data_IF_563067374067
#
_entry.id   IF_563067374067
#
_cell.length_a   1.000
_cell.length_b   1.000
_cell.length_c   1.000
_cell.angle_alpha   90.00
_cell.angle_beta   90.00
_cell.angle_gamma   90.00
#
_symmetry.space_group_name_H-M   'P 1'
#
loop_
_entity.id
_entity.type
_entity.pdbx_description
1 polymer ?
#
# COMPACT_ATOMS: atom_id res chain seq x y z
N UNK A 1 -22.90 -5.73 -68.74
CA UNK A 1 -22.68 -4.41 -69.77
C UNK A 1 -21.78 -5.15 -70.45
N UNK A 2 -21.64 -5.17 -71.85
CA UNK A 2 -20.92 -5.19 -72.90
C UNK A 2 -20.54 -3.48 -73.74
N UNK A 3 -19.92 -2.52 -73.05
CA UNK A 3 -19.02 -1.69 -73.13
C UNK A 3 -17.50 -2.33 -73.08
N UNK A 4 -17.34 -0.62 -74.11
CA UNK A 4 -15.37 -0.67 -73.84
C UNK A 4 -15.35 1.21 -73.18
N UNK A 5 -14.51 0.70 -72.67
CA UNK A 5 -13.60 1.98 -71.23
C UNK A 5 -12.77 2.46 -71.78
N UNK A 6 -12.47 3.56 -70.64
CA UNK A 6 -10.88 4.22 -70.86
C UNK A 6 -11.51 4.76 -69.63
N UNK A 7 -10.31 3.99 -69.00
CA UNK A 7 -10.48 4.70 -67.12
C UNK A 7 -8.94 6.06 -67.36
N UNK A 8 -9.57 6.71 -66.77
CA UNK A 8 -8.28 7.92 -66.48
C UNK A 8 -8.67 8.57 -65.08
N UNK A 9 -7.67 9.48 -64.82
CA UNK A 9 -7.60 10.34 -63.25
C UNK A 9 -7.69 11.47 -63.76
N UNK A 10 -8.32 12.66 -63.19
CA UNK A 10 -8.21 13.68 -63.37
C UNK A 10 -7.35 14.78 -63.16
N UNK A 11 -6.65 15.67 -64.00
CA UNK A 11 -5.49 16.45 -63.92
C UNK A 11 -4.92 16.50 -62.55
N UNK A 12 -6.06 17.04 -61.68
CA UNK A 12 -5.43 17.56 -60.22
C UNK A 12 -6.35 17.10 -59.33
N UNK A 13 -5.86 15.82 -59.12
CA UNK A 13 -6.64 14.76 -58.11
C UNK A 13 -6.39 15.03 -56.91
N UNK A 14 -4.93 15.16 -57.01
CA UNK A 14 -4.15 15.35 -55.13
C UNK A 14 -4.69 16.76 -54.63
N UNK A 15 -5.33 17.52 -55.55
CA UNK A 15 -5.80 19.14 -55.21
C UNK A 15 -6.90 19.15 -55.08
N UNK A 16 -7.80 18.95 -55.88
CA UNK A 16 -8.89 19.28 -55.94
C UNK A 16 -9.92 17.95 -55.18
N UNK A 17 -9.36 16.43 -55.33
CA UNK A 17 -9.99 15.31 -54.91
C UNK A 17 -10.89 15.52 -55.15
N UNK A 18 -12.33 15.19 -54.61
CA UNK A 18 -14.21 14.86 -55.51
C UNK A 18 -14.45 15.93 -56.30
N UNK A 19 -13.83 17.39 -55.51
CA UNK A 19 -14.18 18.06 -56.24
C UNK A 19 -15.18 19.44 -55.14
N UNK A 20 -14.74 20.78 -55.34
CA UNK A 20 -15.85 21.59 -54.75
C UNK A 20 -16.03 22.73 -55.91
N UNK A 21 -17.13 23.29 -55.33
CA UNK A 21 -17.63 24.44 -55.87
C UNK A 21 -16.99 25.19 -55.68
N UNK A 22 -16.24 26.12 -56.21
CA UNK A 22 -15.19 27.35 -56.01
C UNK A 22 -16.11 28.46 -55.96
N UNK A 23 -16.13 29.73 -55.39
CA UNK A 23 -16.31 31.06 -55.00
C UNK A 23 -17.78 31.73 -55.85
N UNK A 24 -17.26 31.22 -57.14
CA UNK A 24 -18.49 30.93 -58.30
C UNK A 24 -19.13 30.28 -58.80
N UNK A 25 -19.20 30.04 -59.83
CA UNK A 25 -20.19 29.10 -60.59
C UNK A 25 -19.56 27.60 -61.44
N UNK A 26 -17.97 27.80 -60.72
CA UNK A 26 -17.31 26.75 -61.08
C UNK A 26 -16.89 25.50 -60.46
N UNK A 27 -17.18 24.23 -61.01
CA UNK A 27 -16.90 23.18 -60.25
C UNK A 27 -15.69 22.62 -60.38
N UNK A 28 -14.88 22.07 -59.73
CA UNK A 28 -13.72 21.61 -59.41
C UNK A 28 -13.60 19.78 -59.48
N UNK A 29 -12.37 19.11 -59.32
CA UNK A 29 -12.21 17.76 -59.49
C UNK A 29 -12.95 16.57 -60.18
N UNK A 30 -13.48 15.48 -59.77
CA UNK A 30 -14.48 14.51 -60.09
C UNK A 30 -15.83 14.74 -60.45
N UNK A 31 -16.22 15.78 -59.50
CA UNK A 31 -17.39 16.54 -59.70
C UNK A 31 -17.38 17.60 -61.00
N UNK A 32 -16.51 18.22 -61.18
CA UNK A 32 -16.02 18.89 -62.35
C UNK A 32 -16.54 18.48 -63.62
N UNK A 33 -15.68 17.25 -63.45
CA UNK A 33 -15.53 16.68 -65.17
C UNK A 33 -16.80 15.56 -65.59
N UNK A 34 -17.61 15.36 -64.51
CA UNK A 34 -19.04 15.14 -65.19
C UNK A 34 -19.97 15.87 -65.39
N UNK A 35 -19.45 17.60 -64.81
CA UNK A 35 -20.54 18.64 -65.15
C UNK A 35 -20.42 18.64 -65.98
N UNK A 36 -19.27 19.11 -66.70
CA UNK A 36 -18.32 19.94 -67.77
C UNK A 36 -18.40 18.36 -69.13
N UNK A 37 -19.14 17.49 -68.88
CA UNK A 37 -19.50 15.93 -69.57
C UNK A 37 -17.97 15.83 -70.25
N UNK A 38 -16.73 16.13 -69.24
CA UNK A 38 -15.23 15.34 -70.21
C UNK A 38 -15.51 13.75 -69.34
N UNK A 39 -16.05 13.52 -68.55
CA UNK A 39 -16.55 11.90 -68.25
C UNK A 39 -17.38 11.35 -68.19
N UNK A 40 -18.52 10.35 -68.92
CA UNK A 40 -19.20 9.77 -68.64
C UNK A 40 -19.65 9.22 -67.51
N UNK A 41 -18.66 8.31 -67.13
CA UNK A 41 -18.87 7.68 -65.27
C UNK A 41 -17.90 8.45 -64.74
N UNK A 42 -18.39 8.50 -63.32
CA UNK A 42 -17.39 8.95 -62.45
C UNK A 42 -17.38 7.54 -61.39
N UNK A 43 -16.20 7.12 -60.76
CA UNK A 43 -16.06 6.47 -59.89
C UNK A 43 -15.34 6.76 -58.79
N UNK A 44 -16.02 6.99 -57.36
CA UNK A 44 -15.50 8.02 -56.27
C UNK A 44 -16.03 7.17 -55.08
N UNK A 45 -15.84 7.49 -54.13
CA UNK A 45 -16.48 7.86 -52.51
C UNK A 45 -17.38 8.68 -52.49
N UNK A 46 -18.56 8.90 -52.80
CA UNK A 46 -19.61 9.92 -53.19
C UNK A 46 -20.44 9.52 -52.21
N UNK A 47 -20.75 10.67 -51.37
CA UNK A 47 -22.17 10.60 -50.12
C UNK A 47 -23.24 11.10 -51.37
N UNK A 48 -24.19 10.04 -50.64
CA UNK A 48 -25.81 9.80 -51.36
C UNK A 48 -26.37 11.71 -50.13
N UNK A 49 -26.03 12.56 -50.58
CA UNK A 49 -25.82 14.15 -50.03
C UNK A 49 -27.09 14.76 -51.02
N UNK A 50 -27.85 15.51 -50.52
CA UNK A 50 -28.66 16.44 -51.68
C UNK A 50 -28.00 17.18 -52.84
N UNK A 51 -26.77 17.49 -52.25
CA UNK A 51 -26.00 18.54 -53.04
C UNK A 51 -25.60 17.87 -54.01
N UNK A 52 -24.92 16.45 -54.05
CA UNK A 52 -24.34 15.63 -54.96
C UNK A 52 -25.54 15.42 -56.02
N UNK A 53 -26.25 14.83 -55.76
CA UNK A 53 -28.02 14.82 -56.42
C UNK A 53 -28.26 15.60 -57.16
N UNK A 54 -28.32 16.74 -56.60
CA UNK A 54 -28.56 17.92 -57.78
C UNK A 54 -27.83 18.23 -58.61
N UNK A 55 -26.39 17.78 -58.79
CA UNK A 55 -25.69 18.06 -59.73
C UNK A 55 -25.54 16.58 -60.58
N UNK A 56 -25.66 15.42 -60.29
CA UNK A 56 -25.44 14.24 -61.04
C UNK A 56 -26.57 13.10 -60.43
N UNK A 57 -26.66 12.08 -61.33
CA UNK A 57 -27.56 11.10 -60.85
C UNK A 57 -26.41 10.24 -60.48
N UNK A 58 -26.71 9.55 -59.12
CA UNK A 58 -25.87 8.55 -58.34
C UNK A 58 -26.93 6.89 -58.07
N UNK A 59 -25.72 5.90 -58.48
CA UNK A 59 -26.49 4.34 -58.39
C UNK A 59 -26.89 4.36 -56.89
N UNK A 60 -27.67 3.56 -56.66
CA UNK A 60 -27.83 2.50 -55.38
C UNK A 60 -26.56 2.53 -54.87
N UNK A 61 -26.41 3.01 -53.65
CA UNK A 61 -25.55 2.83 -52.86
C UNK A 61 -25.04 1.30 -52.63
N UNK A 62 -23.82 1.09 -52.48
CA UNK A 62 -23.26 -0.08 -52.66
C UNK A 62 -22.37 -0.39 -51.07
N UNK A 63 -21.98 0.49 -50.98
CA UNK A 63 -21.51 0.52 -49.38
C UNK A 63 -22.69 1.54 -48.17
N UNK A 64 -22.62 1.02 -47.11
CA UNK A 64 -22.62 2.20 -46.36
C UNK A 64 -21.95 2.29 -44.82
N UNK A 65 -21.49 3.71 -45.16
CA UNK A 65 -20.48 4.14 -43.91
C UNK A 65 -20.75 5.36 -42.84
N UNK A 66 -19.86 5.34 -41.57
CA UNK A 66 -20.58 5.97 -40.56
C UNK A 66 -19.67 6.62 -40.30
N UNK A 67 -19.93 8.02 -40.34
CA UNK A 67 -18.62 9.43 -39.61
C UNK A 67 -18.22 8.41 -38.18
N UNK A 68 -16.60 8.36 -37.88
CA UNK A 68 -16.94 8.20 -36.71
C UNK A 68 -15.22 8.59 -36.16
N UNK A 69 -15.14 9.10 -34.65
CA UNK A 69 -13.88 8.87 -34.31
C UNK A 69 -13.02 8.83 -33.82
N UNK A 70 -11.97 9.12 -34.63
CA UNK A 70 -10.84 8.03 -34.35
C UNK A 70 -10.13 8.87 -32.84
N UNK A 71 -10.25 7.55 -31.91
CA UNK A 71 -9.12 7.90 -30.67
C UNK A 71 -7.88 7.67 -30.35
N UNK A 72 -7.11 8.07 -30.02
CA UNK A 72 -6.09 7.02 -29.52
C UNK A 72 -6.22 6.22 -28.70
N UNK A 73 -5.74 5.33 -28.42
CA UNK A 73 -5.79 3.93 -27.63
C UNK A 73 -5.31 4.41 -26.01
N UNK A 74 -6.16 3.73 -25.62
CA UNK A 74 -6.12 4.05 -23.53
C UNK A 74 -4.56 3.57 -23.39
N UNK A 75 -4.04 4.21 -22.62
CA UNK A 75 -2.56 3.88 -22.29
C UNK A 75 -3.04 3.11 -20.88
N UNK A 76 -2.42 2.19 -20.79
CA UNK A 76 -2.57 1.42 -19.87
C UNK A 76 -1.25 1.96 -18.15
N UNK A 77 -2.28 2.10 -17.33
CA UNK A 77 -2.03 3.05 -16.07
C UNK A 77 -0.99 2.33 -15.33
N UNK A 78 0.08 3.19 -14.62
CA UNK A 78 1.10 2.28 -13.68
C UNK A 78 0.38 1.36 -12.55
N UNK A 79 0.63 0.25 -12.73
CA UNK A 79 -0.39 -0.36 -12.05
C UNK A 79 0.01 -0.68 -10.37
N UNK A 80 1.53 -0.18 -10.02
CA UNK A 80 1.98 -0.30 -8.25
C UNK A 80 1.47 0.98 -7.94
N UNK A 81 0.91 2.12 -8.62
CA UNK A 81 0.26 2.89 -7.76
C UNK A 81 -1.39 3.03 -7.56
N UNK A 82 -1.68 1.85 -8.14
CA UNK A 82 -2.80 1.65 -7.29
C UNK A 82 -3.00 0.69 -5.62
N UNK A 83 -1.70 0.17 -5.62
CA UNK A 83 -1.46 0.42 -4.05
C UNK A 83 -1.69 1.34 -3.22
N UNK A 84 -1.14 2.21 -3.21
CA UNK A 84 -0.09 3.39 -2.48
C UNK A 84 -2.26 4.60 -2.45
N UNK A 85 -2.96 4.47 -3.72
CA UNK A 85 -3.68 5.02 -3.94
C UNK A 85 -5.26 4.91 -2.80
N UNK A 86 -5.74 4.07 -2.49
CA UNK A 86 -6.42 4.02 -1.27
C UNK A 86 -6.19 4.72 0.05
N UNK A 87 -5.43 5.30 0.37
CA UNK A 87 -4.66 5.97 1.04
C UNK A 87 -4.39 7.25 0.87
N UNK A 88 -5.08 8.80 1.35
CA UNK A 88 -4.21 10.06 0.74
C UNK A 88 -2.83 9.92 1.34
N UNK A 89 -1.87 11.19 0.36
CA UNK A 89 -0.70 11.35 1.46
C UNK A 89 -0.93 11.26 2.61
N UNK A 90 -1.50 12.45 3.36
CA UNK A 90 -1.61 13.06 4.71
C UNK A 90 -2.12 11.69 5.27
N UNK A 91 -3.15 11.22 4.76
CA UNK A 91 -2.89 9.84 5.62
C UNK A 91 -2.05 9.08 6.26
N UNK A 92 -1.37 8.44 4.97
CA UNK A 92 -0.30 7.64 4.97
C UNK A 92 0.84 8.55 5.98
N UNK A 93 1.07 10.27 6.02
CA UNK A 93 2.14 10.59 7.01
C UNK A 93 0.97 10.32 8.40
N UNK A 94 -0.35 10.36 8.78
CA UNK A 94 -0.82 10.54 9.77
C UNK A 94 -0.18 8.76 10.47
N UNK A 95 -0.18 8.02 9.68
CA UNK A 95 -0.59 6.67 10.29
C UNK A 95 1.09 6.50 10.63
N UNK A 96 1.80 6.84 9.64
CA UNK A 96 3.94 7.17 10.56
C UNK A 96 3.62 7.93 11.58
N UNK A 97 3.48 8.91 11.70
CA UNK A 97 3.14 9.93 12.74
C UNK A 97 2.31 8.98 14.22
N UNK A 98 1.42 8.68 14.06
CA UNK A 98 0.66 7.96 15.08
C UNK A 98 1.87 6.34 15.36
N UNK A 99 2.25 5.86 14.61
CA UNK A 99 3.39 4.54 14.75
C UNK A 99 4.45 5.31 15.84
N UNK A 100 4.84 6.54 15.31
CA UNK A 100 6.14 7.44 16.12
C UNK A 100 5.50 7.81 17.64
N UNK A 101 4.55 8.10 17.81
CA UNK A 101 3.46 8.50 19.06
C UNK A 101 3.15 7.16 19.84
N UNK A 102 2.82 6.09 19.07
CA UNK A 102 2.29 4.86 19.55
C UNK A 102 4.43 4.17 20.20
N UNK A 103 4.95 4.10 19.66
CA UNK A 103 6.32 3.70 19.69
C UNK A 103 7.04 4.54 21.22
N UNK A 104 6.68 5.66 21.08
CA UNK A 104 7.64 6.66 22.08
C UNK A 104 6.34 6.51 23.41
N UNK A 105 5.44 6.62 23.61
CA UNK A 105 4.92 6.26 24.26
C UNK A 105 4.86 4.63 25.09
N UNK A 106 5.05 3.73 24.35
CA UNK A 106 5.21 2.02 25.08
C UNK A 106 6.56 2.46 25.99
N UNK A 107 7.82 2.87 25.12
CA UNK A 107 8.99 3.36 25.48
C UNK A 107 9.22 4.29 27.09
N UNK A 108 8.40 5.18 26.88
CA UNK A 108 8.29 5.92 28.38
C UNK A 108 7.67 5.17 29.46
N UNK A 109 6.67 4.33 28.92
CA UNK A 109 6.20 3.34 30.33
C UNK A 109 6.86 2.78 30.17
N UNK A 110 7.47 1.65 29.73
CA UNK A 110 8.44 1.03 29.78
C UNK A 110 9.45 1.37 30.68
N UNK A 111 9.96 2.36 30.50
CA UNK A 111 11.14 3.34 31.56
C UNK A 111 11.13 3.53 32.51
N UNK A 112 9.45 4.17 33.02
CA UNK A 112 8.78 4.54 33.43
C UNK A 112 8.35 3.28 34.69
N UNK A 113 8.26 2.17 33.84
CA UNK A 113 7.93 0.75 35.01
C UNK A 113 9.23 0.28 35.74
N UNK A 114 10.09 0.25 34.93
CA UNK A 114 11.38 -0.11 35.02
C UNK A 114 12.02 0.60 36.92
N UNK A 115 11.75 1.50 36.56
CA UNK A 115 12.48 3.14 37.38
C UNK A 115 11.35 2.54 38.98
N UNK A 116 10.40 2.77 38.79
CA UNK A 116 9.01 2.12 39.61
C UNK A 116 9.75 0.92 40.14
N UNK A 117 9.73 -0.04 39.31
CA UNK A 117 10.70 -1.51 39.88
C UNK A 117 11.79 -1.50 40.91
N UNK A 118 12.66 -1.22 40.09
CA UNK A 118 14.02 -0.62 40.63
C UNK A 118 13.65 0.02 41.78
N UNK A 119 13.26 0.99 42.26
CA UNK A 119 12.74 1.45 43.64
C UNK A 119 12.31 0.45 44.68
N UNK A 120 11.71 -0.46 44.09
CA UNK A 120 10.27 -0.80 45.01
C UNK A 120 11.66 -2.36 45.47
N UNK A 121 12.12 -3.24 44.55
CA UNK A 121 13.16 -4.09 44.21
C UNK A 121 14.62 -3.28 45.74
N UNK A 122 14.68 -2.11 45.42
CA UNK A 122 15.80 -1.63 46.39
C UNK A 122 15.59 -1.24 47.60
N UNK A 123 14.37 -1.22 47.81
CA UNK A 123 13.25 -1.16 48.92
C UNK A 123 13.34 -2.35 49.77
N UNK A 124 13.07 -3.22 49.09
CA UNK A 124 12.80 -4.81 49.18
C UNK A 124 14.33 -5.51 49.73
N UNK A 125 15.04 -5.49 49.13
CA UNK A 125 16.43 -5.86 49.20
C UNK A 125 17.26 -5.16 50.87
N UNK A 126 17.24 -3.74 51.08
CA UNK A 126 17.27 -2.90 52.04
C UNK A 126 16.32 -3.95 53.52
N UNK A 127 15.29 -3.60 53.03
CA UNK A 127 14.22 -4.23 54.16
C UNK A 127 14.94 -5.86 54.31
N UNK A 128 15.17 -6.43 53.49
CA UNK A 128 15.68 -8.08 53.43
C UNK A 128 17.49 -8.14 54.63
N UNK A 129 18.25 -7.30 53.67
CA UNK A 129 19.65 -6.95 54.43
C UNK A 129 18.86 -6.56 55.62
N UNK A 130 18.62 -5.75 56.61
CA UNK A 130 18.07 -5.63 57.39
C UNK A 130 17.63 -6.36 58.36
N UNK A 131 16.60 -7.31 57.85
CA UNK A 131 16.35 -8.46 58.60
C UNK A 131 17.27 -9.85 58.80
N UNK A 132 18.39 -10.20 57.75
CA UNK A 132 19.34 -11.03 57.50
C UNK A 132 20.84 -10.67 58.51
N UNK A 133 20.65 -9.47 58.44
CA UNK A 133 21.75 -8.35 59.84
C UNK A 133 21.48 -9.30 61.22
N UNK A 134 19.78 -8.58 61.46
CA UNK A 134 19.45 -8.97 62.72
C UNK A 134 19.71 -10.70 63.01
N UNK A 135 18.95 -11.71 61.69
CA UNK A 135 19.18 -12.78 61.62
C UNK A 135 20.73 -13.61 61.86
N UNK A 136 21.20 -13.02 61.85
CA UNK A 136 22.87 -13.56 61.29
C UNK A 136 23.54 -13.32 62.31
N UNK A 137 23.18 -12.13 63.11
CA UNK A 137 23.47 -11.97 64.32
C UNK A 137 23.12 -12.64 65.36
N UNK A 138 22.40 -13.52 65.27
CA UNK A 138 21.59 -14.43 66.62
C UNK A 138 21.93 -15.70 65.86
N UNK A 139 22.21 -16.19 64.89
CA UNK A 139 22.81 -17.31 64.04
C UNK A 139 24.19 -17.87 63.81
N UNK A 140 25.06 -16.41 64.54
CA UNK A 140 27.02 -17.05 64.09
C UNK A 140 27.22 -17.56 65.78
N UNK A 141 26.69 -18.58 65.99
CA UNK A 141 27.34 -19.48 67.30
C UNK A 141 27.24 -20.61 67.10
N UNK A 142 27.32 -21.15 65.75
CA UNK A 142 28.06 -22.53 65.72
C UNK A 142 28.52 -22.60 64.32
N UNK A 143 29.73 -23.29 64.00
CA UNK A 143 30.53 -24.42 63.08
C UNK A 143 30.71 -24.19 61.93
N UNK A 144 32.03 -24.18 61.84
CA UNK A 144 32.63 -24.91 61.03
C UNK A 144 32.85 -26.26 60.87
N UNK A 145 33.65 -26.83 59.82
CA UNK A 145 33.14 -26.95 58.32
C UNK A 145 32.70 -28.52 58.45
N UNK A 146 31.73 -28.55 57.31
CA UNK A 146 31.08 -29.90 56.48
C UNK A 146 30.56 -29.65 55.06
N UNK A 147 32.18 -29.32 54.44
CA UNK A 147 32.40 -28.92 53.22
C UNK A 147 32.85 -30.12 51.73
N UNK A 148 33.27 -31.12 52.98
CA UNK A 148 34.05 -32.14 52.00
C UNK A 148 33.37 -33.53 51.76
N UNK A 149 32.14 -33.37 52.32
CA UNK A 149 31.34 -34.41 52.26
C UNK A 149 29.88 -34.26 51.27
N UNK A 150 29.96 -33.37 50.44
CA UNK A 150 28.91 -32.96 49.64
C UNK A 150 28.15 -34.06 48.39
N UNK A 151 27.32 -34.41 48.31
CA UNK A 151 26.61 -35.18 47.52
C UNK A 151 26.49 -34.94 46.10
N UNK A 152 27.06 -35.53 44.88
CA UNK A 152 27.01 -34.95 43.43
C UNK A 152 26.04 -34.17 42.88
N UNK A 153 25.09 -34.08 43.29
CA UNK A 153 23.88 -33.99 43.24
C UNK A 153 23.88 -32.70 43.28
N UNK A 154 24.23 -32.31 44.74
CA UNK A 154 24.45 -31.28 45.48
C UNK A 154 25.68 -30.28 44.83
N UNK A 155 26.39 -30.92 44.62
CA UNK A 155 27.83 -29.93 43.82
C UNK A 155 27.11 -29.25 42.78
N UNK A 156 26.78 -30.55 42.03
CA UNK A 156 25.99 -30.16 40.05
C UNK A 156 24.95 -28.45 40.37
N UNK A 157 24.22 -28.90 41.52
CA UNK A 157 23.04 -27.53 41.88
C UNK A 157 23.89 -26.29 41.87
N UNK A 158 25.23 -26.53 43.02
CA UNK A 158 25.99 -25.38 43.16
C UNK A 158 26.47 -24.77 41.89
N UNK A 159 27.33 -25.66 41.45
CA UNK A 159 27.59 -25.02 40.04
C UNK A 159 26.82 -24.37 39.31
N UNK A 160 25.76 -25.48 39.08
CA UNK A 160 24.68 -24.70 38.46
C UNK A 160 23.64 -23.31 38.43
N UNK A 161 23.91 -23.16 39.89
CA UNK A 161 23.82 -22.04 40.29
C UNK A 161 24.44 -20.46 40.03
N UNK A 162 25.94 -21.14 39.45
CA UNK A 162 26.80 -19.98 39.28
C UNK A 162 26.93 -19.86 37.99
N UNK A 163 26.44 -20.56 36.65
CA UNK A 163 26.32 -20.61 35.33
C UNK A 163 24.87 -19.74 34.87
N UNK A 164 24.11 -19.99 35.76
CA UNK A 164 22.40 -19.36 35.62
C UNK A 164 22.47 -18.16 35.37
N UNK A 165 22.43 -17.15 34.60
CA UNK A 165 22.66 -15.70 34.85
C UNK A 165 21.62 -15.59 35.97
N UNK A 166 21.15 -14.59 37.46
CA UNK A 166 20.73 -14.58 37.55
C UNK A 166 19.61 -13.64 37.23
N UNK A 167 17.78 -14.85 37.16
CA UNK A 167 16.68 -14.55 36.99
C UNK A 167 16.63 -13.76 37.66
N UNK A 168 15.91 -12.77 37.47
CA UNK A 168 15.96 -11.19 38.44
C UNK A 168 14.68 -11.74 38.79
N UNK A 169 14.50 -12.52 39.52
CA UNK A 169 12.81 -13.20 40.47
C UNK A 169 12.13 -11.55 40.36
N UNK A 170 11.49 -10.78 40.21
CA UNK A 170 10.55 -9.60 40.12
C UNK A 170 10.86 -8.41 39.29
N UNK A 171 11.60 -9.04 38.14
CA UNK A 171 11.66 -8.09 37.01
C UNK A 171 9.86 -8.90 35.94
N UNK A 172 9.30 -7.71 35.55
CA UNK A 172 8.14 -8.03 34.87
C UNK A 172 8.72 -8.98 33.25
N UNK A 173 8.07 -9.77 32.97
CA UNK A 173 8.33 -10.13 31.83
C UNK A 173 7.66 -9.85 30.49
N UNK A 174 8.79 -10.09 29.91
CA UNK A 174 8.14 -9.47 28.53
C UNK A 174 8.26 -7.22 28.44
N UNK A 175 8.46 -7.00 29.87
CA UNK A 175 8.77 -5.51 29.42
C UNK A 175 10.40 -4.80 28.83
N UNK A 176 11.21 -5.90 29.21
CA UNK A 176 12.41 -5.89 28.04
C UNK A 176 12.45 -5.81 27.09
N UNK A 177 11.25 -6.19 26.22
CA UNK A 177 11.75 -6.22 24.70
C UNK A 177 11.49 -4.60 24.56
N UNK A 178 10.58 -3.33 25.54
CA UNK A 178 10.51 -2.05 24.85
C UNK A 178 11.40 -1.22 25.57
N UNK A 179 12.34 -1.89 26.17
CA UNK A 179 13.37 -1.24 26.77
C UNK A 179 14.28 -0.53 25.75
N UNK A 180 14.81 -1.17 24.77
CA UNK A 180 15.89 -0.54 23.99
C UNK A 180 15.15 -0.32 22.94
N UNK A 181 14.65 1.25 22.37
CA UNK A 181 13.72 2.12 21.30
C UNK A 181 13.79 1.30 20.26
N UNK A 182 14.92 0.87 19.32
CA UNK A 182 14.98 0.25 17.72
C UNK A 182 14.02 -0.76 18.00
N UNK A 183 14.02 -1.71 19.13
CA UNK A 183 13.26 -2.68 19.45
C UNK A 183 11.82 -2.79 20.06
N UNK A 184 11.56 -1.64 20.47
CA UNK A 184 10.43 -1.10 20.63
C UNK A 184 9.35 -0.53 19.42
N UNK A 185 10.56 0.46 18.50
CA UNK A 185 9.53 0.92 17.44
C UNK A 185 9.56 -0.51 15.98
N UNK A 186 10.46 -1.32 15.95
CA UNK A 186 10.33 -2.88 15.68
C UNK A 186 8.91 -3.30 15.82
N UNK A 187 8.62 -3.68 17.36
CA UNK A 187 7.68 -4.58 17.65
C UNK A 187 6.05 -3.58 17.58
N UNK A 188 5.99 -1.77 17.87
CA UNK A 188 5.18 -1.57 17.63
C UNK A 188 4.76 -1.55 15.76
N UNK A 189 5.73 -1.31 15.04
CA UNK A 189 6.20 -1.40 13.85
C UNK A 189 4.79 -3.26 13.56
N UNK A 190 5.74 -4.10 13.84
CA UNK A 190 4.63 -5.73 13.81
C UNK A 190 3.54 -5.42 13.94
N UNK A 191 3.08 -5.10 15.50
CA UNK A 191 1.82 -5.41 15.90
C UNK A 191 0.69 -4.70 15.04
N UNK A 192 0.81 -3.78 14.55
CA UNK A 192 0.67 -2.91 13.09
C UNK A 192 0.09 -3.31 11.89
N UNK A 193 1.52 -4.28 11.19
CA UNK A 193 0.87 -5.71 10.59
C UNK A 193 0.26 -6.62 11.04
N UNK A 194 -0.49 -6.84 12.28
CA UNK A 194 -1.18 -8.00 12.85
C UNK A 194 -0.33 -8.81 13.05
N UNK A 195 1.22 -8.97 13.09
CA UNK A 195 2.04 -9.91 13.85
C UNK A 195 2.27 -10.32 14.79
N UNK A 196 2.16 -11.11 15.71
CA UNK A 196 1.91 -11.20 17.39
C UNK A 196 2.92 -10.65 17.75
N UNK A 197 3.41 -10.24 18.91
CA UNK A 197 4.64 -10.57 19.86
C UNK A 197 4.94 -11.41 20.59
N UNK A 198 6.00 -11.91 20.90
CA UNK A 198 6.51 -12.88 21.55
C UNK A 198 6.44 -13.42 22.98
N UNK A 199 6.20 -12.48 23.37
CA UNK A 199 5.66 -11.92 24.83
C UNK A 199 4.81 -10.69 25.55
N UNK A 200 3.92 -10.98 25.68
CA UNK A 200 3.56 -9.67 26.31
C UNK A 200 3.61 -9.29 27.60
N UNK A 201 3.34 -7.75 27.88
CA UNK A 201 3.93 -6.78 28.77
C UNK A 201 3.57 -7.56 29.86
N UNK A 202 3.43 -7.63 31.37
CA UNK A 202 2.72 -8.02 32.21
C UNK A 202 2.32 -6.73 33.19
N UNK A 203 2.45 -5.63 32.86
CA UNK A 203 1.80 -4.36 33.25
C UNK A 203 0.79 -4.19 33.07
N UNK A 204 0.05 -3.67 33.81
CA UNK A 204 -1.14 -3.41 33.82
C UNK A 204 -1.55 -1.94 32.92
N UNK A 205 -1.04 -0.77 32.69
CA UNK A 205 -0.67 0.03 32.08
C UNK A 205 -0.57 -0.03 30.76
N UNK A 206 0.77 -1.24 30.31
CA UNK A 206 1.38 -1.88 29.41
C UNK A 206 -0.06 -2.48 28.67
N UNK A 207 -0.65 -3.56 29.58
CA UNK A 207 -2.21 -3.79 28.57
C UNK A 207 -3.33 -3.11 28.20
N UNK A 208 -3.34 -2.06 29.03
CA UNK A 208 -4.29 -1.21 28.30
C UNK A 208 -4.05 -0.35 27.34
N UNK A 209 -2.80 -0.13 26.89
CA UNK A 209 -2.43 0.48 25.93
C UNK A 209 -2.13 -0.66 24.45
N UNK A 210 -1.58 -1.86 25.09
CA UNK A 210 -1.84 -2.78 23.90
C UNK A 210 -3.05 -2.71 23.51
N UNK A 211 -4.10 -2.74 24.33
CA UNK A 211 -5.52 -2.95 23.77
C UNK A 211 -5.82 -1.93 22.97
N UNK A 212 -6.06 -0.94 23.12
CA UNK A 212 -6.43 0.50 22.75
C UNK A 212 -5.20 0.37 21.23
N UNK A 213 -3.96 -0.16 20.94
CA UNK A 213 -3.48 0.25 19.72
C UNK A 213 -3.82 -0.75 19.36
N UNK A 214 -4.38 -2.32 19.65
CA UNK A 214 -4.28 -3.36 18.57
C UNK A 214 -5.95 -2.66 17.87
N UNK A 215 -6.72 -2.52 18.82
CA UNK A 215 -7.67 -1.63 17.94
C UNK A 215 -7.83 -0.72 16.76
N UNK A 216 -6.67 -0.09 17.22
CA UNK A 216 -6.56 1.09 15.94
C UNK A 216 -5.85 0.58 14.83
N UNK A 217 -4.98 -0.62 15.17
CA UNK A 217 -4.38 -1.31 13.97
C UNK A 217 -5.53 -2.07 13.13
N UNK A 218 -6.62 -2.43 13.82
CA UNK A 218 -7.26 -3.04 13.64
C UNK A 218 -7.97 -2.35 12.40
N UNK A 219 -8.84 -1.61 12.74
CA UNK A 219 -9.14 -0.09 12.42
C UNK A 219 -8.80 0.25 11.13
N UNK A 220 -7.15 0.21 11.18
CA UNK A 220 -6.15 0.92 10.21
C UNK A 220 -6.55 -0.10 8.72
N UNK A 221 -5.89 -1.30 9.54
CA UNK A 221 -5.66 -2.54 8.04
C UNK A 221 -7.62 -2.36 7.85
N UNK A 222 -8.22 -2.92 8.27
CA UNK A 222 -9.81 -2.92 7.44
C UNK A 222 -10.40 -2.05 6.70
N UNK A 223 -10.17 -0.44 7.08
CA UNK A 223 -10.35 0.48 6.17
C UNK A 223 -9.13 0.67 5.03
N UNK A 224 -8.14 0.31 5.24
CA UNK A 224 -7.61 -0.05 4.09
C UNK A 224 -7.61 -1.36 2.86
N UNK A 225 -7.94 -2.39 3.52
CA UNK A 225 -8.80 -3.13 3.34
C UNK A 225 -9.92 -2.96 2.48
N UNK A 226 -11.21 -2.57 2.95
CA UNK A 226 -11.96 -1.98 2.43
C UNK A 226 -12.28 -1.51 0.79
N UNK A 227 -11.21 -0.23 1.38
CA UNK A 227 -11.00 1.28 0.41
C UNK A 227 -10.35 0.41 -1.00
N UNK A 228 -9.33 -0.61 -1.01
CA UNK A 228 -8.68 -1.15 -1.94
C UNK A 228 -9.47 -2.36 -2.34
N UNK A 229 -10.23 -3.16 -1.99
CA UNK A 229 -11.21 -4.02 -2.44
C UNK A 229 -11.58 -2.96 -3.18
N UNK A 230 -12.67 -1.97 -3.15
CA UNK A 230 -13.81 -0.97 -3.77
C UNK A 230 -12.92 -0.47 -4.91
N UNK A 231 -11.86 -0.19 -4.62
CA UNK A 231 -11.18 0.53 -6.01
C UNK A 231 -10.62 -0.75 -7.24
N UNK A 232 -10.52 -1.59 -6.57
CA UNK A 232 -10.17 -3.09 -7.67
C UNK A 232 -11.84 -3.58 -8.36
N UNK A 233 -12.67 -3.28 -7.20
CA UNK A 233 -13.86 -3.28 -7.88
C UNK A 233 -14.18 -2.77 -9.03
N UNK A 234 -14.13 -0.96 -8.88
CA UNK A 234 -14.86 -0.44 -10.22
C UNK A 234 -13.02 0.43 -10.23
N UNK A 235 -12.42 0.12 -11.30
CA UNK A 235 -11.50 1.37 -11.75
C UNK A 235 -12.08 2.04 -12.66
N UNK A 236 -11.66 3.18 -12.11
CA UNK A 236 -12.51 4.53 -12.50
C UNK A 236 -10.97 4.40 -13.95
N UNK A 237 -11.68 4.75 -15.18
CA UNK A 237 -11.35 5.02 -16.43
C UNK A 237 -10.75 6.22 -15.93
N UNK A 238 -9.45 6.66 -16.07
CA UNK A 238 -9.09 8.13 -16.00
C UNK A 238 -8.13 8.35 -17.55
#
# INVERSE_FOLDING_TARGET
MNFKYQIYESKNADTELWGRKDSGTKYTGLIGEIIYSHADIALGDLYYIPTILNLMDLSIPYNTECLTFVTPEALTDNSWKTLLLPLSGYMWLAVCLCLVVSATSFYLLAKFHDHVSNLKQKNEKRVENTIHIKKKKVITLNLYPEAEKMDDDTKYNIMKGQYDKPIKEGRPVGLYLFTDPVNCLLYTYSMLLLVSLPKLPTGWSLRILTGWYWLYCLLVVVAYRSSLTAILARPVAR
#
